data_IF_272268790061
#
_entry.id   IF_272268790061
#
_cell.length_a   1.000
_cell.length_b   1.000
_cell.length_c   1.000
_cell.angle_alpha   90.00
_cell.angle_beta   90.00
_cell.angle_gamma   90.00
#
_symmetry.space_group_name_H-M   'P 1'
#
loop_
_entity.id
_entity.type
_entity.pdbx_description
1 polymer ?
#
# COMPACT_ATOMS: atom_id res chain seq x y z
N UNK A 1 -14.62 -26.58 36.45
CA UNK A 1 -13.55 -25.25 35.73
C UNK A 1 -15.00 -25.04 34.81
N UNK A 2 -15.43 -25.88 33.41
CA UNK A 2 -16.30 -25.54 32.56
C UNK A 2 -17.33 -25.16 32.99
N UNK A 3 -18.31 -25.91 34.17
CA UNK A 3 -19.89 -25.61 34.57
C UNK A 3 -19.91 -24.59 35.11
N UNK A 4 -18.60 -23.90 36.34
CA UNK A 4 -18.60 -22.70 36.76
C UNK A 4 -18.47 -21.16 35.87
N UNK A 5 -18.10 -21.76 34.44
CA UNK A 5 -17.58 -20.25 33.70
C UNK A 5 -18.96 -20.27 32.82
N UNK A 6 -19.88 -21.47 32.90
CA UNK A 6 -20.83 -21.34 32.04
C UNK A 6 -21.88 -20.47 32.65
N UNK A 7 -22.05 -20.74 34.08
CA UNK A 7 -23.39 -20.12 35.92
C UNK A 7 -22.73 -18.44 35.46
N UNK A 8 -21.45 -18.22 35.24
CA UNK A 8 -21.01 -16.98 35.14
C UNK A 8 -21.50 -16.13 33.53
N UNK A 9 -21.05 -16.89 32.48
CA UNK A 9 -20.98 -16.39 31.35
C UNK A 9 -22.79 -16.44 31.18
N UNK A 10 -23.65 -17.06 31.35
CA UNK A 10 -25.22 -16.68 32.10
C UNK A 10 -25.60 -15.39 32.71
N UNK A 11 -25.47 -15.31 33.43
CA UNK A 11 -25.21 -13.97 34.35
C UNK A 11 -24.57 -12.66 33.83
N UNK A 12 -23.07 -13.06 33.23
CA UNK A 12 -23.04 -11.99 32.49
C UNK A 12 -23.65 -11.46 31.13
N UNK A 13 -24.02 -12.36 30.94
CA UNK A 13 -25.03 -12.01 29.82
C UNK A 13 -26.39 -10.82 29.94
N UNK A 14 -26.73 -11.38 31.42
CA UNK A 14 -28.00 -10.61 32.18
C UNK A 14 -27.83 -8.61 32.02
N UNK A 15 -26.01 -8.63 32.35
CA UNK A 15 -25.63 -7.44 32.41
C UNK A 15 -24.68 -7.70 34.12
N UNK A 16 -24.68 -8.53 34.70
CA UNK A 16 -23.75 -8.43 35.74
C UNK A 16 -22.49 -8.21 36.01
N UNK A 17 -22.22 -7.21 36.34
CA UNK A 17 -20.60 -6.78 36.24
C UNK A 17 -19.41 -7.46 36.92
N UNK A 18 -20.69 -7.82 38.74
CA UNK A 18 -19.32 -8.83 38.95
C UNK A 18 -19.26 -9.94 38.21
N UNK A 19 -20.30 -11.06 37.71
CA UNK A 19 -19.37 -12.27 37.03
C UNK A 19 -19.00 -11.91 35.55
N UNK A 20 -19.06 -10.65 34.72
CA UNK A 20 -18.31 -10.23 33.76
C UNK A 20 -16.54 -9.90 34.17
N UNK A 21 -16.30 -9.25 35.49
CA UNK A 21 -15.22 -9.21 36.18
C UNK A 21 -14.94 -10.48 36.35
N UNK A 22 -15.15 -11.27 37.00
CA UNK A 22 -14.97 -12.84 37.33
C UNK A 22 -14.19 -13.54 36.38
N UNK A 23 -15.03 -13.24 35.05
CA UNK A 23 -14.87 -13.72 33.88
C UNK A 23 -13.36 -13.55 33.35
N UNK A 24 -13.24 -12.08 33.60
CA UNK A 24 -12.10 -11.64 33.10
C UNK A 24 -10.61 -11.70 33.49
N UNK A 25 -10.69 -11.71 35.15
CA UNK A 25 -9.88 -12.08 36.35
C UNK A 25 -9.25 -14.18 36.00
N UNK A 26 -10.47 -15.05 35.57
CA UNK A 26 -10.28 -16.16 35.47
C UNK A 26 -9.33 -16.38 34.18
N UNK A 27 -9.70 -15.70 33.09
CA UNK A 27 -8.66 -15.75 31.54
C UNK A 27 -8.02 -14.77 31.65
N UNK A 28 -7.27 -14.21 32.28
CA UNK A 28 -6.51 -13.44 32.57
C UNK A 28 -4.88 -13.80 32.44
N UNK A 29 -4.70 -15.41 32.77
CA UNK A 29 -3.44 -15.97 32.16
C UNK A 29 -3.49 -16.80 30.99
N UNK A 30 -4.83 -16.86 30.33
CA UNK A 30 -5.07 -17.81 28.84
C UNK A 30 -4.66 -16.34 27.97
N UNK A 31 -5.15 -14.66 28.13
CA UNK A 31 -4.70 -13.55 28.08
C UNK A 31 -3.31 -13.55 27.60
N UNK A 32 -2.49 -13.42 28.50
CA UNK A 32 -1.44 -13.45 28.71
C UNK A 32 -0.40 -14.67 28.26
N UNK A 33 -0.65 -15.80 28.18
CA UNK A 33 -0.18 -17.04 27.66
C UNK A 33 0.01 -16.80 26.04
N UNK A 34 -1.27 -16.28 25.61
CA UNK A 34 -1.50 -15.90 24.82
C UNK A 34 -1.02 -14.59 23.53
N UNK A 35 -0.72 -13.63 24.32
CA UNK A 35 0.29 -12.87 24.03
C UNK A 35 1.61 -13.28 23.73
N UNK A 36 2.19 -13.96 24.85
CA UNK A 36 3.19 -14.60 24.70
C UNK A 36 3.56 -15.81 23.50
N UNK A 37 2.35 -16.54 23.18
CA UNK A 37 2.96 -17.28 22.31
C UNK A 37 2.81 -16.77 21.06
N UNK A 38 1.86 -15.37 20.68
CA UNK A 38 1.10 -15.00 19.37
C UNK A 38 2.11 -13.77 18.47
N UNK A 39 2.17 -13.07 19.90
CA UNK A 39 2.85 -11.34 19.47
C UNK A 39 4.32 -11.37 20.02
N UNK A 40 4.55 -11.83 21.09
CA UNK A 40 5.90 -11.88 22.00
C UNK A 40 6.52 -10.23 22.15
N UNK A 41 5.96 -9.40 21.90
CA UNK A 41 6.34 -8.02 22.02
C UNK A 41 6.35 -7.64 23.12
N UNK A 42 8.03 -6.99 23.92
CA UNK A 42 7.77 -6.60 25.43
C UNK A 42 7.34 -5.54 25.74
N UNK A 43 7.49 -4.39 25.00
CA UNK A 43 6.66 -3.13 24.86
C UNK A 43 5.54 -3.02 24.73
N UNK A 44 4.51 -2.26 25.42
CA UNK A 44 2.94 -2.17 25.63
C UNK A 44 2.49 -3.39 25.75
N UNK A 45 3.17 -4.60 27.12
CA UNK A 45 2.38 -5.48 27.81
C UNK A 45 1.27 -5.13 28.18
N UNK A 46 0.67 -3.66 28.88
CA UNK A 46 -0.62 -3.55 29.48
C UNK A 46 -1.56 -3.14 28.98
N UNK A 47 -1.09 -2.76 27.49
CA UNK A 47 -1.72 -2.43 26.36
C UNK A 47 -2.51 -3.78 25.80
N UNK A 48 -2.02 -4.66 25.52
CA UNK A 48 -1.93 -5.87 25.22
C UNK A 48 -3.06 -6.87 25.75
N UNK A 49 -3.01 -6.35 27.04
CA UNK A 49 -3.70 -7.11 27.89
C UNK A 49 -5.29 -6.86 28.11
N UNK A 50 -5.34 -5.06 27.60
CA UNK A 50 -6.47 -4.41 27.64
C UNK A 50 -7.64 -4.77 26.60
N UNK A 51 -6.24 -5.31 25.26
CA UNK A 51 -6.99 -5.49 24.29
C UNK A 51 -7.84 -6.73 24.15
N UNK A 52 -6.70 -7.25 25.02
CA UNK A 52 -7.43 -9.13 25.62
C UNK A 52 -8.55 -9.37 26.23
N UNK A 53 -8.63 -8.45 26.64
CA UNK A 53 -10.10 -8.30 27.96
C UNK A 53 -10.98 -7.40 27.27
N UNK A 54 -11.07 -7.23 25.82
CA UNK A 54 -12.67 -6.10 25.30
C UNK A 54 -12.55 -7.33 24.62
N UNK A 55 -11.50 -8.31 23.68
CA UNK A 55 -12.21 -9.53 23.09
C UNK A 55 -12.63 -10.64 24.32
N UNK A 56 -12.34 -10.39 25.57
CA UNK A 56 -13.17 -11.44 26.02
C UNK A 56 -14.79 -10.71 26.20
N UNK A 57 -14.41 -9.45 26.32
CA UNK A 57 -16.10 -8.55 26.71
C UNK A 57 -16.62 -9.44 25.07
N UNK A 58 -16.40 -9.05 24.42
CA UNK A 58 -17.03 -9.46 22.86
C UNK A 58 -17.51 -10.68 22.88
N UNK A 59 -16.93 -11.57 23.15
CA UNK A 59 -17.09 -13.12 23.32
C UNK A 59 -18.28 -13.12 24.75
N UNK A 60 -18.49 -12.85 25.55
CA UNK A 60 -19.83 -13.06 26.26
C UNK A 60 -20.57 -12.84 25.54
N UNK A 61 -20.87 -11.42 24.57
CA UNK A 61 -21.92 -11.17 23.63
C UNK A 61 -22.08 -12.12 22.50
N UNK A 62 -21.41 -12.68 22.42
CA UNK A 62 -21.28 -13.42 20.76
C UNK A 62 -21.14 -14.66 20.59
N UNK A 63 -20.94 -15.09 21.84
CA UNK A 63 -20.73 -16.66 21.92
C UNK A 63 -22.07 -17.67 21.82
N UNK A 64 -21.87 -18.36 21.23
CA UNK A 64 -23.28 -19.17 20.63
C UNK A 64 -23.26 -20.86 20.82
N UNK A 65 -23.92 -20.95 22.03
CA UNK A 65 -23.89 -22.27 22.49
C UNK A 65 -24.85 -23.55 21.58
N UNK A 66 -24.90 -23.03 20.42
CA UNK A 66 -25.80 -24.01 19.46
C UNK A 66 -24.52 -24.87 19.22
N UNK A 67 -23.73 -23.82 18.73
CA UNK A 67 -22.36 -24.29 17.76
C UNK A 67 -21.96 -26.07 18.45
N UNK A 68 -21.62 -26.07 19.77
CA UNK A 68 -21.33 -27.15 20.61
C UNK A 68 -20.15 -26.84 20.47
N UNK A 69 -19.16 -25.76 20.57
CA UNK A 69 -17.91 -26.05 20.99
C UNK A 69 -17.71 -24.63 22.39
N UNK A 70 -17.18 -25.53 23.13
CA UNK A 70 -17.31 -24.64 25.08
C UNK A 70 -16.83 -22.95 24.52
N UNK A 71 -17.13 -22.17 25.36
CA UNK A 71 -16.52 -21.08 25.75
C UNK A 71 -15.11 -20.59 25.42
N UNK A 72 -14.47 -21.40 26.41
CA UNK A 72 -13.10 -21.25 26.81
C UNK A 72 -12.32 -21.87 25.03
N UNK A 73 -12.78 -22.20 24.77
CA UNK A 73 -12.11 -23.14 23.14
C UNK A 73 -12.98 -21.57 22.24
N UNK A 74 -13.39 -21.03 22.26
CA UNK A 74 -14.16 -20.06 21.76
C UNK A 74 -13.06 -18.78 21.96
N UNK A 75 -12.78 -18.44 23.25
CA UNK A 75 -11.78 -17.27 23.24
C UNK A 75 -10.62 -17.47 23.09
N UNK A 76 -10.04 -18.80 23.31
CA UNK A 76 -8.68 -19.36 23.12
C UNK A 76 -8.49 -18.60 21.31
N UNK A 77 -9.54 -19.33 20.37
CA UNK A 77 -9.62 -18.79 19.22
C UNK A 77 -9.47 -17.31 18.42
N UNK A 78 -10.30 -16.58 19.13
CA UNK A 78 -10.51 -14.93 18.92
C UNK A 78 -9.26 -14.54 19.50
N UNK A 79 -8.62 -14.51 20.86
CA UNK A 79 -7.51 -14.15 21.18
C UNK A 79 -5.82 -14.84 20.95
N UNK A 80 -5.98 -15.89 19.99
CA UNK A 80 -5.04 -16.63 18.61
C UNK A 80 -5.43 -15.24 17.44
N UNK A 81 -6.43 -15.20 17.09
CA UNK A 81 -7.01 -13.91 15.94
C UNK A 81 -6.63 -12.37 16.30
N UNK A 82 -6.66 -12.44 17.53
CA UNK A 82 -6.18 -10.97 17.97
C UNK A 82 -4.42 -10.41 17.76
N UNK A 83 -4.21 -11.40 18.63
CA UNK A 83 -2.64 -11.16 18.40
C UNK A 83 -1.91 -11.64 17.34
N UNK A 84 -2.10 -12.61 16.54
CA UNK A 84 -1.60 -12.91 15.24
C UNK A 84 -1.79 -11.72 13.76
N UNK A 85 -2.86 -10.85 14.26
CA UNK A 85 -3.01 -9.84 13.58
C UNK A 85 -2.12 -8.53 13.60
N UNK A 86 -1.70 -8.62 15.21
CA UNK A 86 -1.26 -7.28 15.04
C UNK A 86 0.29 -7.54 14.46
N UNK A 87 1.02 -8.59 13.67
CA UNK A 87 1.97 -8.27 12.69
C UNK A 87 1.53 -7.56 11.54
N UNK A 88 0.51 -7.57 11.12
CA UNK A 88 0.48 -6.46 10.00
C UNK A 88 -0.21 -5.50 10.25
N UNK A 89 -0.01 -4.76 11.55
CA UNK A 89 -0.15 -3.43 11.59
C UNK A 89 1.39 -2.99 11.15
N UNK A 90 1.15 -1.73 10.30
CA UNK A 90 2.53 -1.19 9.98
C UNK A 90 3.05 -0.12 10.84
N UNK A 91 3.98 -0.59 11.27
CA UNK A 91 5.47 -0.41 12.11
C UNK A 91 5.94 0.71 11.29
N UNK A 92 5.23 1.69 12.21
CA UNK A 92 6.18 3.60 11.87
C UNK A 92 7.62 3.46 12.41
N UNK A 93 8.21 4.52 11.74
CA UNK A 93 9.19 4.64 12.21
C UNK A 93 9.35 6.41 12.57
N UNK A 94 9.67 7.05 13.48
CA UNK A 94 9.29 7.75 13.30
C UNK A 94 10.47 9.02 12.55
N UNK A 95 10.80 10.05 11.96
CA UNK A 95 11.15 10.69 11.16
C UNK A 95 12.23 11.63 12.03
N UNK A 96 12.45 11.02 12.68
CA UNK A 96 13.20 12.00 13.75
C UNK A 96 14.09 10.71 14.51
N UNK A 97 13.85 9.94 14.07
CA UNK A 97 14.61 8.71 14.82
C UNK A 97 16.38 9.04 14.53
N UNK A 98 17.04 9.14 15.40
CA UNK A 98 18.56 8.97 14.95
C UNK A 98 18.87 8.24 14.22
N UNK A 99 19.85 7.78 12.97
CA UNK A 99 20.35 7.19 12.43
C UNK A 99 21.78 6.85 12.21
N UNK A 100 22.58 5.97 12.87
CA UNK A 100 24.23 5.99 13.41
C UNK A 100 24.49 5.80 14.71
N UNK A 101 26.07 6.61 15.00
CA UNK A 101 26.55 6.69 16.10
C UNK A 101 26.36 8.16 16.27
N UNK A 102 26.46 8.89 15.74
CA UNK A 102 25.92 10.33 15.25
C UNK A 102 24.72 10.50 15.87
N UNK A 103 24.67 11.56 16.67
CA UNK A 103 23.31 11.82 17.72
C UNK A 103 22.33 13.02 16.64
N UNK A 104 23.79 13.84 15.62
CA UNK A 104 23.48 14.98 14.77
C UNK A 104 22.62 14.51 13.96
N UNK A 105 22.49 13.19 13.32
CA UNK A 105 21.47 13.26 11.85
C UNK A 105 20.29 12.04 12.21
N UNK A 106 19.14 13.00 11.64
CA UNK A 106 17.71 12.42 12.27
C UNK A 106 17.77 11.23 10.44
N UNK A 107 16.16 10.33 10.76
CA UNK A 107 15.98 9.65 9.36
C UNK A 107 15.04 10.60 8.06
N UNK A 108 14.79 11.84 8.26
CA UNK A 108 14.24 12.98 7.42
C UNK A 108 15.92 13.23 6.84
N UNK A 109 16.63 12.96 7.06
CA UNK A 109 18.16 14.15 6.52
C UNK A 109 18.19 13.29 5.29
N UNK A 110 18.14 11.94 4.97
CA UNK A 110 18.75 10.76 4.53
C UNK A 110 17.25 10.46 3.68
N UNK A 111 16.50 11.09 3.70
CA UNK A 111 15.01 10.79 2.71
C UNK A 111 15.43 11.49 1.44
N UNK A 112 15.39 10.86 0.49
CA UNK A 112 15.49 11.73 -0.98
C UNK A 112 13.96 12.83 -1.25
N UNK A 113 14.12 13.89 -1.55
CA UNK A 113 12.62 14.36 -1.98
C UNK A 113 11.96 13.55 -3.28
N UNK A 114 10.89 12.84 -3.24
CA UNK A 114 10.12 12.26 -4.35
C UNK A 114 10.06 13.83 -5.05
N UNK A 115 9.85 14.86 -5.06
CA UNK A 115 9.53 16.42 -5.65
C UNK A 115 11.10 16.39 -7.14
N UNK A 116 10.31 15.71 -7.69
CA UNK A 116 11.90 15.63 -9.50
C UNK A 116 12.36 16.99 -9.74
N UNK A 117 13.73 17.12 -8.93
CA UNK A 117 14.46 18.00 -9.03
C UNK A 117 14.47 19.07 -9.82
N UNK A 118 13.89 20.25 -9.28
CA UNK A 118 14.07 21.52 -10.29
C UNK A 118 14.53 21.50 -11.76
N UNK A 119 16.19 21.41 -11.59
CA UNK A 119 16.74 21.08 -12.28
C UNK A 119 16.27 19.70 -13.43
N UNK A 120 15.70 18.75 -13.41
CA UNK A 120 14.97 17.81 -14.04
C UNK A 120 13.52 18.44 -14.71
N UNK A 121 13.02 19.03 -14.20
CA UNK A 121 11.69 19.38 -14.45
C UNK A 121 12.14 20.81 -15.83
N UNK A 122 13.26 21.76 -15.54
CA UNK A 122 13.56 22.74 -15.97
C UNK A 122 14.30 22.00 -17.52
N UNK A 123 14.79 20.87 -17.22
CA UNK A 123 15.78 20.15 -18.60
C UNK A 123 14.43 19.70 -19.23
N UNK A 124 13.36 19.08 -18.75
CA UNK A 124 12.54 18.54 -19.59
C UNK A 124 11.59 19.60 -20.56
N UNK A 125 11.38 20.53 -19.83
CA UNK A 125 10.60 21.55 -20.58
C UNK A 125 11.42 22.12 -22.11
N UNK A 126 13.19 22.40 -21.51
CA UNK A 126 13.80 22.48 -22.58
C UNK A 126 13.48 21.44 -23.65
N UNK A 127 14.03 20.31 -23.89
CA UNK A 127 13.59 18.96 -24.31
C UNK A 127 12.66 18.94 -25.61
N UNK A 128 11.09 19.37 -24.55
CA UNK A 128 10.14 19.52 -25.34
C UNK A 128 9.65 20.62 -26.13
N UNK A 129 10.33 21.91 -25.88
CA UNK A 129 10.73 22.80 -26.64
C UNK A 129 11.45 22.74 -27.97
N UNK A 130 12.04 21.62 -28.04
CA UNK A 130 13.12 21.72 -29.10
C UNK A 130 12.33 20.42 -29.81
N UNK A 131 11.77 19.58 -29.60
CA UNK A 131 10.52 18.82 -30.47
C UNK A 131 10.10 19.62 -30.83
N UNK A 132 9.51 20.36 -30.16
CA UNK A 132 8.07 21.19 -31.00
C UNK A 132 8.77 22.30 -32.11
N UNK A 133 10.15 22.45 -31.84
CA UNK A 133 10.45 23.23 -32.88
C UNK A 133 10.85 22.43 -34.34
N UNK A 134 11.33 21.00 -34.00
CA UNK A 134 11.75 20.21 -34.52
C UNK A 134 10.51 19.93 -35.61
N UNK A 135 9.19 19.46 -34.81
CA UNK A 135 7.66 19.38 -35.17
C UNK A 135 7.19 20.54 -36.26
N UNK A 136 7.74 21.90 -35.93
CA UNK A 136 6.94 22.81 -36.84
C UNK A 136 7.81 22.88 -38.07
N UNK A 137 9.28 22.49 -38.20
CA UNK A 137 10.17 22.34 -39.74
C UNK A 137 9.21 21.33 -40.36
N UNK A 138 8.77 20.28 -39.84
CA UNK A 138 8.42 19.11 -40.88
C UNK A 138 7.34 19.40 -41.97
N UNK A 139 6.78 19.19 -42.60
CA UNK A 139 5.61 19.01 -43.40
C UNK A 139 4.36 18.24 -42.95
N UNK A 140 3.54 19.43 -43.19
CA UNK A 140 2.16 18.93 -42.69
C UNK A 140 2.29 16.83 -42.81
N UNK A 141 2.09 16.50 -43.78
CA UNK A 141 2.31 15.03 -43.99
C UNK A 141 3.47 14.66 -43.68
N UNK A 142 4.43 14.92 -43.28
CA UNK A 142 5.59 14.34 -42.47
C UNK A 142 5.24 14.45 -41.46
N UNK A 143 4.47 15.56 -40.75
CA UNK A 143 3.65 15.79 -39.26
C UNK A 143 3.01 14.72 -38.90
N UNK A 144 1.86 14.21 -39.66
CA UNK A 144 0.77 13.41 -40.10
C UNK A 144 1.25 12.06 -39.85
N UNK A 145 1.90 11.85 -40.79
CA UNK A 145 2.82 10.23 -40.35
C UNK A 145 3.34 9.99 -38.73
N UNK A 146 4.16 11.04 -38.27
CA UNK A 146 5.01 11.40 -36.85
C UNK A 146 3.89 10.96 -35.85
N UNK A 147 2.72 11.43 -36.07
CA UNK A 147 1.74 11.62 -34.99
C UNK A 147 1.20 10.30 -35.25
N UNK A 148 0.52 9.59 -36.10
CA UNK A 148 -0.17 8.45 -36.32
C UNK A 148 0.80 7.57 -35.88
N UNK A 149 1.97 7.66 -35.84
CA UNK A 149 3.04 6.56 -35.59
C UNK A 149 3.27 6.41 -34.43
N UNK A 150 3.63 7.78 -33.47
CA UNK A 150 4.63 8.01 -32.18
C UNK A 150 3.31 8.32 -31.19
N UNK A 151 1.94 8.92 -31.29
CA UNK A 151 1.36 9.40 -30.34
C UNK A 151 -0.06 8.82 -30.48
N UNK A 152 -0.49 8.14 -31.72
CA UNK A 152 -1.88 7.69 -31.94
C UNK A 152 -1.69 6.13 -31.92
N UNK A 153 -0.57 5.80 -31.94
CA UNK A 153 0.12 4.32 -31.73
C UNK A 153 -0.36 3.42 -33.26
N UNK A 154 -0.71 3.63 -34.58
CA UNK A 154 -0.80 3.20 -35.80
C UNK A 154 0.08 2.35 -36.16
N UNK A 155 -0.09 1.67 -36.90
CA UNK A 155 1.17 0.37 -37.38
C UNK A 155 1.31 1.41 -39.13
N UNK A 156 2.34 1.23 -39.67
CA UNK A 156 2.57 1.44 -41.02
C UNK A 156 1.96 1.20 -41.99
N UNK A 157 1.14 0.09 -41.79
CA UNK A 157 -0.04 -0.82 -42.84
C UNK A 157 -1.17 0.12 -42.64
N UNK A 158 -1.63 0.69 -41.33
CA UNK A 158 -3.11 1.20 -41.12
C UNK A 158 -2.86 2.89 -42.07
N UNK A 159 -1.23 3.49 -41.25
CA UNK A 159 -1.08 5.24 -42.00
C UNK A 159 -1.37 4.80 -43.16
N UNK A 160 -0.84 4.19 -44.04
CA UNK A 160 -0.93 3.83 -45.46
C UNK A 160 -1.92 3.65 -46.01
N UNK A 161 -3.05 2.60 -45.47
CA UNK A 161 -4.64 2.41 -45.66
C UNK A 161 -5.12 4.08 -45.27
N UNK A 162 -4.72 4.51 -44.33
CA UNK A 162 -5.38 5.87 -44.13
C UNK A 162 -5.45 6.82 -44.79
N UNK A 163 -3.99 6.87 -45.16
CA UNK A 163 -3.73 8.30 -45.83
C UNK A 163 -3.65 7.63 -47.31
N UNK A 164 -4.25 6.57 -48.17
CA UNK A 164 -4.67 6.47 -49.39
C UNK A 164 -3.09 6.03 -50.08
N UNK A 165 -2.23 5.43 -49.61
CA UNK A 165 -0.71 5.84 -49.98
C UNK A 165 0.03 4.39 -49.44
N UNK A 166 1.07 4.47 -50.95
CA UNK A 166 1.45 2.62 -50.55
C UNK A 166 2.52 2.91 -48.66
N UNK A 167 2.91 1.49 -48.44
CA UNK A 167 3.54 1.19 -47.48
C UNK A 167 5.07 2.23 -47.69
N UNK A 168 5.58 2.18 -48.72
CA UNK A 168 6.75 2.36 -48.93
C UNK A 168 6.99 4.26 -48.77
N UNK A 169 6.05 4.60 -49.52
CA UNK A 169 5.48 5.93 -48.81
C UNK A 169 5.44 6.70 -47.87
N UNK A 170 5.17 5.81 -46.85
CA UNK A 170 5.11 6.07 -45.24
C UNK A 170 6.09 5.78 -44.34
N UNK A 171 7.38 4.94 -44.78
CA UNK A 171 8.35 4.20 -44.33
C UNK A 171 9.26 5.57 -44.73
N UNK A 172 9.40 5.88 -46.24
CA UNK A 172 9.95 6.93 -46.40
C UNK A 172 9.65 8.24 -45.96
N UNK A 173 8.31 8.98 -45.94
CA UNK A 173 8.07 10.37 -44.95
C UNK A 173 8.08 9.91 -43.66
N UNK A 174 8.15 8.39 -42.95
CA UNK A 174 8.91 8.86 -41.73
C UNK A 174 10.03 8.99 -41.30
N UNK A 175 10.99 8.15 -42.22
CA UNK A 175 12.34 8.36 -41.93
C UNK A 175 13.24 9.68 -42.61
N UNK A 176 12.32 10.57 -43.90
CA UNK A 176 12.80 11.69 -43.75
C UNK A 176 12.34 12.49 -43.12
N UNK A 177 11.51 12.55 -42.35
CA UNK A 177 11.00 13.64 -41.00
C UNK A 177 11.80 13.31 -39.93
N UNK A 178 12.13 12.19 -39.18
CA UNK A 178 13.05 12.25 -38.12
C UNK A 178 14.32 11.97 -38.55
N UNK A 179 15.12 12.44 -40.24
CA UNK A 179 16.55 12.58 -40.05
C UNK A 179 16.03 14.20 -40.57
N UNK A 180 15.00 14.84 -40.61
CA UNK A 180 14.42 16.65 -40.57
C UNK A 180 14.70 17.11 -39.33
N UNK A 181 14.07 16.31 -38.01
CA UNK A 181 14.13 16.56 -37.19
C UNK A 181 15.21 16.46 -36.25
N UNK A 182 16.39 15.25 -36.36
CA UNK A 182 17.85 15.31 -35.69
C UNK A 182 18.27 16.46 -36.66
N UNK A 183 18.20 16.63 -37.63
CA UNK A 183 19.06 17.80 -38.36
C UNK A 183 18.67 19.35 -37.48
N UNK A 184 17.77 19.90 -37.03
CA UNK A 184 17.21 20.81 -36.49
C UNK A 184 17.51 20.96 -34.77
N UNK A 185 17.48 19.80 -34.11
CA UNK A 185 18.07 19.29 -33.31
C UNK A 185 19.35 19.29 -32.90
N UNK A 186 20.54 18.69 -34.06
CA UNK A 186 21.68 18.76 -33.95
C UNK A 186 22.32 20.34 -34.50
N UNK A 187 21.57 21.35 -34.93
CA UNK A 187 21.89 22.67 -35.48
C UNK A 187 22.24 23.70 -34.89
N UNK A 188 21.57 23.52 -33.41
CA UNK A 188 22.06 24.34 -31.90
C UNK A 188 23.11 23.53 -31.29
#
# INVERSE_FOLDING_TARGET
>A
MYKELDDLLAKAREGDTKSTQLIIEKLNPLIISSIRRYYNKIMDYDDLIQEGRLVVLECIKDYDESKGVYFLGYVKIKLKFLYLNKHKEKITLSLNTSIGEDEDQELIDVLESEDGEILEEILKTEELEEIRYALASLTERQREVIIYFYFEGYSIPEIAKRMGVTYRTIVNTKTNALEKMKRQMTAR
#
